data_IF_716410443550
#
_entry.id   IF_716410443550
#
_cell.length_a   1.000
_cell.length_b   1.000
_cell.length_c   1.000
_cell.angle_alpha   90.00
_cell.angle_beta   90.00
_cell.angle_gamma   90.00
#
_symmetry.space_group_name_H-M   'P 1'
#
loop_
_entity.id
_entity.type
_entity.pdbx_description
1 polymer ?
#
# COMPACT_ATOMS: atom_id res chain seq x y z
N UNK A 1 6.69 -11.68 -6.85
CA UNK A 1 6.94 -11.27 -5.25
C UNK A 1 5.47 -10.68 -4.62
N UNK A 2 5.98 -10.61 -3.43
CA UNK A 2 3.96 -10.16 -2.61
C UNK A 2 3.92 -9.18 -2.61
N UNK A 3 2.58 -8.63 -2.45
CA UNK A 3 2.25 -7.57 -2.80
C UNK A 3 1.22 -7.19 -1.76
N UNK A 4 1.28 -5.85 -1.19
CA UNK A 4 0.20 -5.34 -0.13
C UNK A 4 0.03 -3.96 -0.40
N UNK A 5 -1.43 -4.15 -0.13
CA UNK A 5 -1.71 -2.61 -0.13
C UNK A 5 -1.60 -1.81 1.32
N UNK A 6 -0.97 -0.77 1.59
CA UNK A 6 -1.42 -0.70 2.97
C UNK A 6 -1.91 1.20 3.10
N UNK A 7 -3.20 1.28 3.91
CA UNK A 7 -3.85 2.58 4.32
C UNK A 7 -2.87 3.14 5.42
N UNK A 8 -2.46 4.51 5.23
CA UNK A 8 -1.84 5.50 6.33
C UNK A 8 -3.02 5.85 7.16
N UNK A 9 -3.95 6.47 6.63
CA UNK A 9 -5.37 6.61 7.22
C UNK A 9 -6.52 5.91 6.36
N UNK A 10 -7.61 6.17 6.68
CA UNK A 10 -8.78 5.50 6.28
C UNK A 10 -9.20 5.61 4.43
N UNK A 11 -9.19 4.64 3.89
CA UNK A 11 -9.04 4.91 2.49
C UNK A 11 -10.25 3.39 1.43
N UNK A 12 -10.79 4.14 1.20
CA UNK A 12 -11.93 3.44 0.72
C UNK A 12 -11.02 2.91 -0.62
N UNK A 13 -11.35 1.52 -0.83
CA UNK A 13 -10.48 0.75 -1.90
C UNK A 13 -11.63 -0.30 -2.51
N UNK A 14 -11.72 -0.47 -3.87
CA UNK A 14 -12.18 -1.28 -4.46
C UNK A 14 -10.98 -1.78 -6.02
N UNK A 15 -11.06 -3.45 -5.24
CA UNK A 15 -10.12 -4.28 -6.55
C UNK A 15 -11.06 -5.31 -7.47
N UNK A 16 -10.34 -4.83 -8.54
CA UNK A 16 -11.26 -5.65 -9.67
C UNK A 16 -10.10 -6.44 -10.42
N UNK A 17 -10.64 -7.65 -10.70
CA UNK A 17 -9.95 -8.33 -11.70
C UNK A 17 -9.84 -8.08 -12.89
N UNK A 18 -8.88 -8.70 -13.73
CA UNK A 18 -8.53 -8.13 -15.57
C UNK A 18 -9.87 -8.19 -16.19
N UNK A 19 -11.01 -8.90 -15.89
CA UNK A 19 -12.15 -9.09 -16.65
C UNK A 19 -13.54 -8.03 -16.25
N UNK A 20 -12.66 -7.33 -14.93
CA UNK A 20 -13.77 -6.14 -14.32
C UNK A 20 -14.31 -6.88 -13.17
N UNK A 21 -14.60 -8.04 -12.70
CA UNK A 21 -15.03 -8.60 -11.57
C UNK A 21 -14.37 -8.22 -10.48
N UNK A 22 -15.69 -7.54 -9.41
CA UNK A 22 -14.82 -6.96 -8.22
C UNK A 22 -14.45 -7.99 -7.19
N UNK A 23 -13.46 -7.84 -6.72
CA UNK A 23 -12.93 -9.19 -6.04
C UNK A 23 -12.75 -8.50 -4.23
N UNK A 24 -12.82 -7.10 -4.23
CA UNK A 24 -12.47 -6.69 -3.16
C UNK A 24 -12.92 -5.10 -2.58
N UNK A 25 -14.49 -4.70 -1.96
CA UNK A 25 -14.68 -3.46 -1.92
C UNK A 25 -14.96 -3.05 -0.24
N UNK A 26 -14.34 -2.08 -0.01
CA UNK A 26 -14.72 -1.58 1.36
C UNK A 26 -13.35 -0.63 1.61
N UNK A 27 -14.14 0.30 3.00
CA UNK A 27 -12.91 1.58 4.05
C UNK A 27 -11.89 0.15 4.26
N UNK A 28 -10.46 0.42 3.91
CA UNK A 28 -9.53 0.01 4.80
C UNK A 28 -8.93 0.70 6.09
N UNK A 29 -8.89 0.06 7.44
CA UNK A 29 -8.92 1.11 8.61
C UNK A 29 -7.41 1.51 8.41
N UNK A 30 -6.89 2.64 9.12
CA UNK A 30 -6.13 2.76 9.22
C UNK A 30 -4.84 2.15 9.78
N UNK A 31 -3.74 1.98 9.10
CA UNK A 31 -2.63 0.55 9.75
C UNK A 31 -3.07 -0.55 8.83
N UNK A 32 -4.20 -0.56 8.24
CA UNK A 32 -4.35 -1.94 7.69
C UNK A 32 -4.00 -1.88 6.59
N UNK A 33 -3.33 -3.55 6.27
CA UNK A 33 -2.70 -4.02 5.26
C UNK A 33 -3.63 -5.16 4.61
N UNK A 34 -3.75 -5.10 3.32
CA UNK A 34 -4.47 -6.16 2.47
C UNK A 34 -3.47 -7.11 1.63
N UNK A 35 -3.19 -8.40 1.11
CA UNK A 35 -2.61 -9.04 0.57
C UNK A 35 -3.39 -9.36 -0.52
N UNK A 36 -2.57 -8.67 -2.05
CA UNK A 36 -2.91 -8.90 -2.91
C UNK A 36 -2.61 -10.23 -3.47
N UNK A 37 -3.35 -11.09 -3.60
CA UNK A 37 -2.79 -12.54 -4.31
C UNK A 37 -2.65 -12.03 -6.29
N UNK A 38 -1.18 -13.00 -6.12
CA UNK A 38 -0.73 -13.27 -7.76
C UNK A 38 -1.97 -13.15 -8.54
N UNK A 39 -3.01 -13.60 -8.26
CA UNK A 39 -4.31 -13.63 -10.01
C UNK A 39 -4.69 -12.38 -9.76
N UNK A 40 -4.29 -11.53 -9.15
CA UNK A 40 -5.23 -9.63 -9.15
C UNK A 40 -4.31 -9.02 -10.22
N UNK A 41 -2.90 -9.09 -10.05
CA UNK A 41 -1.89 -8.65 -10.35
C UNK A 41 -2.34 -8.06 -12.23
N UNK A 42 -2.61 -8.47 -12.88
CA UNK A 42 -3.21 -7.65 -13.99
C UNK A 42 -5.05 -6.84 -13.67
N UNK A 43 -5.29 -7.16 -12.89
CA UNK A 43 -6.14 -5.93 -12.20
C UNK A 43 -5.85 -4.87 -11.85
N UNK A 44 -6.84 -3.79 -11.26
CA UNK A 44 -6.82 -2.49 -11.19
C UNK A 44 -7.29 -2.03 -9.99
N UNK A 45 -7.02 -1.21 -9.45
CA UNK A 45 -7.16 -0.49 -7.78
C UNK A 45 -8.32 0.87 -8.16
N UNK A 46 -9.52 1.20 -7.54
CA UNK A 46 -9.60 2.51 -7.19
C UNK A 46 -10.10 2.89 -5.88
N UNK A 47 -9.10 4.29 -5.41
CA UNK A 47 -9.00 4.10 -4.24
C UNK A 47 -9.58 5.83 -3.64
N UNK A 48 -10.10 5.80 -2.78
CA UNK A 48 -10.30 7.22 -2.07
C UNK A 48 -8.88 7.47 -1.16
N UNK A 49 -8.75 9.01 -0.79
CA UNK A 49 -8.15 9.17 -0.27
C UNK A 49 -6.90 8.92 -0.15
N UNK A 50 -6.22 8.67 -1.68
CA UNK A 50 -5.02 8.02 -2.22
C UNK A 50 -3.86 9.11 -1.76
N UNK A 51 -3.78 10.02 -1.54
CA UNK A 51 -2.57 10.36 -0.07
C UNK A 51 -2.14 9.56 0.60
N UNK A 52 -2.72 9.10 1.34
CA UNK A 52 -2.90 7.65 2.02
C UNK A 52 -2.74 6.52 1.80
N UNK A 53 -2.70 5.97 0.14
CA UNK A 53 -2.48 4.70 -0.09
C UNK A 53 -1.13 4.55 -0.28
N UNK A 54 -0.68 3.23 0.15
CA UNK A 54 0.32 3.00 -0.28
C UNK A 54 0.89 1.61 -0.65
N UNK A 55 1.83 1.25 -1.31
CA UNK A 55 1.93 -0.16 -1.70
C UNK A 55 3.55 -0.82 -0.67
N UNK A 56 3.48 -1.90 -0.83
CA UNK A 56 4.57 -2.69 -0.29
C UNK A 56 4.98 -3.87 -1.03
N UNK A 57 5.91 -3.95 -2.08
CA UNK A 57 6.38 -4.87 -2.68
C UNK A 57 7.38 -5.73 -2.20
N UNK A 58 7.22 -6.97 -1.78
CA UNK A 58 8.20 -7.81 -1.03
C UNK A 58 8.15 -7.06 0.71
N UNK A 59 9.57 -6.50 0.75
CA UNK A 59 9.66 -5.06 1.71
C UNK A 59 9.45 -3.91 1.14
N UNK A 60 9.49 -3.52 0.62
CA UNK A 60 9.87 -2.30 -0.73
C UNK A 60 8.61 -1.50 -0.43
N UNK A 61 8.56 -0.34 -0.10
CA UNK A 61 7.47 0.58 0.14
C UNK A 61 7.49 1.61 -1.20
N UNK A 62 6.16 1.65 -1.85
CA UNK A 62 5.93 2.66 -3.29
C UNK A 62 4.81 3.57 -2.86
N UNK A 63 5.02 4.40 -3.16
CA UNK A 63 3.61 5.50 -3.08
C UNK A 63 4.50 7.04 -2.82
N UNK A 64 2.96 7.88 -2.23
CA UNK A 64 1.85 7.82 -2.31
C UNK A 64 1.37 7.11 -3.19
N UNK A 65 -0.53 7.14 -3.51
CA UNK A 65 -0.53 6.28 -4.59
C UNK A 65 -1.05 7.96 -5.44
N UNK A 66 -1.61 9.16 -4.90
CA UNK A 66 -1.57 10.30 -5.56
C UNK A 66 -1.37 10.83 -4.46
N UNK A 67 -0.44 12.19 -5.11
CA UNK A 67 -0.14 13.62 -4.53
C UNK A 67 -1.09 14.73 -4.30
N UNK A 68 -2.27 14.26 -4.91
CA UNK A 68 -3.51 15.27 -5.09
C UNK A 68 -4.76 15.00 -4.36
N UNK A 69 -4.74 13.78 -3.19
CA UNK A 69 -5.87 13.51 -2.74
C UNK A 69 -7.22 13.27 -3.28
N UNK A 70 -6.95 13.54 -4.71
CA UNK A 70 -8.47 13.12 -5.47
C UNK A 70 -8.48 11.28 -5.61
N UNK A 71 -10.14 11.18 -5.94
CA UNK A 71 -10.00 9.66 -6.07
C UNK A 71 -8.97 8.92 -7.09
N UNK A 72 -8.39 7.62 -7.17
CA UNK A 72 -7.87 7.46 -8.46
C UNK A 72 -8.81 6.27 -9.06
N UNK A 73 -8.83 6.24 -10.10
CA UNK A 73 -10.36 5.54 -10.63
C UNK A 73 -9.78 4.47 -11.14
N UNK A 74 -8.54 4.18 -11.67
CA UNK A 74 -7.97 2.77 -12.54
C UNK A 74 -6.32 2.49 -12.58
N UNK A 75 -5.97 2.24 -11.12
CA UNK A 75 -4.52 2.35 -11.45
C UNK A 75 -4.07 0.69 -11.41
N UNK A 76 -3.44 0.53 -12.62
CA UNK A 76 -2.84 -1.22 -12.19
C UNK A 76 -1.90 -1.50 -11.43
N UNK A 77 -2.24 -2.52 -10.65
CA UNK A 77 -2.00 -2.82 -9.58
C UNK A 77 -0.60 -4.19 -10.07
N UNK A 78 -0.48 -3.75 -11.02
CA UNK A 78 1.11 -4.88 -11.53
C UNK A 78 2.08 -4.38 -10.81
N UNK A 79 2.71 -4.98 -10.21
CA UNK A 79 4.03 -4.50 -9.19
C UNK A 79 5.22 -3.99 -10.28
N UNK A 80 5.26 -3.90 -11.71
CA UNK A 80 6.09 -3.19 -12.55
C UNK A 80 5.69 -2.18 -12.76
N UNK A 81 4.39 -1.46 -12.66
CA UNK A 81 3.33 -0.30 -13.00
C UNK A 81 3.49 0.30 -11.31
N UNK A 82 3.57 -0.06 -10.22
CA UNK A 82 3.91 0.23 -9.22
C UNK A 82 5.23 1.05 -8.77
N UNK A 83 6.08 -0.25 -9.44
CA UNK A 83 7.52 0.51 -9.25
C UNK A 83 7.94 1.56 -10.51
N UNK A 84 7.40 1.36 -11.40
CA UNK A 84 7.77 2.61 -12.71
C UNK A 84 7.02 3.97 -12.05
N UNK A 85 5.71 3.83 -11.96
CA UNK A 85 4.91 5.16 -11.58
C UNK A 85 4.81 5.30 -10.02
N UNK A 86 5.32 5.11 -9.18
CA UNK A 86 4.80 5.67 -8.00
C UNK A 86 6.36 5.80 -7.21
N UNK A 87 6.83 6.46 -6.47
CA UNK A 87 8.02 6.71 -5.70
C UNK A 87 8.51 6.02 -4.71
N UNK A 88 9.57 5.17 -4.80
CA UNK A 88 9.95 4.92 -4.08
C UNK A 88 10.66 5.08 -2.36
N UNK A 89 9.97 4.62 -1.23
CA UNK A 89 9.97 4.87 0.22
C UNK A 89 10.96 4.46 0.91
N UNK A 90 10.68 3.57 1.17
CA UNK A 90 11.63 2.69 1.96
C UNK A 90 11.66 1.63 2.01
N UNK A 91 12.72 0.32 2.52
CA UNK A 91 12.44 -0.50 2.41
C UNK A 91 12.62 -1.27 3.82
N UNK A 92 12.20 -0.64 5.13
CA UNK A 92 11.86 -0.86 6.41
C UNK A 92 10.19 -0.64 6.26
N UNK A 93 9.18 -0.90 6.50
CA UNK A 93 7.91 -1.10 6.75
C UNK A 93 7.31 -0.78 8.10
N UNK A 94 8.23 -0.57 9.22
CA UNK A 94 8.15 0.00 10.19
C UNK A 94 7.75 1.62 10.57
N UNK A 95 8.57 2.05 9.35
CA UNK A 95 8.28 3.76 9.06
C UNK A 95 6.53 3.82 8.61
N UNK A 96 5.95 2.89 8.70
CA UNK A 96 4.76 3.11 7.92
C UNK A 96 3.94 3.44 9.42
N UNK A 97 4.40 2.64 10.51
CA UNK A 97 3.51 2.33 11.32
C UNK A 97 3.72 2.58 12.79
N UNK A 98 3.41 3.66 12.83
CA UNK A 98 3.32 4.75 14.20
C UNK A 98 3.70 4.06 15.73
N UNK A 99 2.93 2.54 15.74
CA UNK A 99 2.58 1.83 16.96
C UNK A 99 3.74 1.05 16.98
N UNK A 100 4.42 0.77 15.80
CA UNK A 100 5.77 -0.14 15.70
C UNK A 100 6.76 0.85 16.23
N UNK A 101 6.76 2.11 15.65
CA UNK A 101 7.86 3.24 16.14
C UNK A 101 7.94 3.36 17.36
N UNK A 102 7.04 3.36 17.90
CA UNK A 102 6.94 3.97 18.96
C UNK A 102 7.28 2.98 20.29
N UNK A 103 6.97 1.48 19.43
CA UNK A 103 7.31 0.30 21.20
C UNK A 103 9.06 0.13 20.11
N UNK A 104 9.65 0.58 19.23
CA UNK A 104 11.01 0.27 19.07
C UNK A 104 11.49 1.12 19.59
N UNK A 105 11.13 2.01 19.90
CA UNK A 105 12.87 2.70 20.33
C UNK A 105 13.30 2.49 21.43
N UNK A 106 13.30 1.58 21.16
CA UNK A 106 13.96 1.08 21.55
C UNK A 106 14.76 0.16 20.48
N UNK A 107 14.08 0.01 19.28
CA UNK A 107 14.91 -0.57 18.97
C UNK A 107 15.20 -0.47 18.30
N UNK A 108 15.49 -0.55 18.13
CA UNK A 108 16.34 -0.45 17.50
C UNK A 108 16.63 -0.52 17.67
N UNK A 109 16.51 -0.59 17.33
CA UNK A 109 17.08 -0.17 17.14
C UNK A 109 17.90 -0.29 17.07
N UNK A 110 17.21 -0.72 17.65
CA UNK A 110 17.78 -0.70 17.14
C UNK A 110 17.98 -0.87 17.40
N UNK A 111 17.63 -1.12 16.93
CA UNK A 111 18.38 -0.99 16.49
C UNK A 111 18.78 -0.97 16.64
N UNK A 112 18.50 -0.98 16.96
CA UNK A 112 19.11 -0.90 16.61
C UNK A 112 19.75 -0.74 16.86
N UNK A 113 19.75 -0.43 17.28
CA UNK A 113 19.93 -0.10 16.96
C UNK A 113 20.40 -0.59 17.52
N UNK A 114 20.43 -0.73 17.83
CA UNK A 114 20.33 -0.79 18.00
C UNK A 114 20.21 -0.71 18.15
#
# INVERSE_FOLDING_TARGET
PTLKLFAFDKSWIRLKDQKGNIYFERNLKKGEELIIPNELFSGSLRAGNSTKVFFIIDDNIFGPLSNKGSVVKNFSIDPKNIEKNLSFVSTNIDILEPSVINKSHNLSTAKKID
#
